data_IF_986935062358
#
_entry.id   IF_986935062358
#
_cell.length_a   1.000
_cell.length_b   1.000
_cell.length_c   1.000
_cell.angle_alpha   90.00
_cell.angle_beta   90.00
_cell.angle_gamma   90.00
#
_symmetry.space_group_name_H-M   'P 1'
#
loop_
_entity.id
_entity.type
_entity.pdbx_description
1 polymer ?
#
# COMPACT_ATOMS: atom_id res chain seq x y z
N UNK A 1 7.71 -23.24 -0.61
CA UNK A 1 8.32 -23.17 0.79
C UNK A 1 9.68 -22.03 0.90
N UNK A 2 9.57 -21.07 1.14
CA UNK A 2 10.80 -20.16 1.13
C UNK A 2 12.08 -20.84 2.34
N UNK A 3 13.12 -21.32 2.12
CA UNK A 3 14.05 -21.70 3.10
C UNK A 3 14.13 -20.58 4.06
N UNK A 4 13.84 -21.08 5.71
CA UNK A 4 14.28 -20.29 6.40
C UNK A 4 15.39 -20.10 6.48
N UNK A 5 16.05 -18.49 6.57
CA UNK A 5 17.85 -18.09 6.90
C UNK A 5 18.14 -18.74 8.13
N UNK A 6 18.41 -19.99 8.10
CA UNK A 6 19.12 -20.68 9.13
C UNK A 6 20.32 -20.16 9.98
N UNK A 7 20.86 -18.94 9.15
CA UNK A 7 22.09 -18.21 9.81
C UNK A 7 22.23 -18.05 11.25
N UNK A 8 22.55 -18.82 12.10
CA UNK A 8 22.69 -18.34 13.39
C UNK A 8 24.07 -17.24 13.51
N UNK A 9 23.24 -16.12 13.94
CA UNK A 9 23.91 -14.91 14.29
C UNK A 9 24.33 -15.07 15.78
N UNK A 10 25.71 -15.53 15.88
CA UNK A 10 26.79 -15.37 17.02
C UNK A 10 27.47 -14.24 17.84
N UNK A 11 26.79 -13.21 17.11
CA UNK A 11 27.81 -11.70 17.68
C UNK A 11 26.05 -11.19 18.71
N UNK A 12 26.92 -10.52 20.17
CA UNK A 12 25.87 -9.78 21.16
C UNK A 12 25.60 -8.46 20.55
N UNK A 13 26.54 -8.17 19.15
CA UNK A 13 26.34 -7.01 18.90
C UNK A 13 25.61 -6.36 17.65
N UNK A 14 24.53 -5.67 18.19
CA UNK A 14 23.59 -5.46 16.67
C UNK A 14 24.16 -4.96 15.53
N UNK A 15 25.35 -3.87 15.23
CA UNK A 15 26.17 -3.24 14.44
C UNK A 15 26.33 -4.85 13.60
N UNK A 16 27.45 -5.26 14.67
CA UNK A 16 28.10 -6.39 13.63
C UNK A 16 26.67 -7.55 13.51
N UNK A 17 25.93 -7.85 13.73
CA UNK A 17 24.55 -8.43 13.55
C UNK A 17 23.57 -7.68 11.92
N UNK A 18 23.31 -6.49 12.36
CA UNK A 18 23.07 -6.24 10.98
C UNK A 18 23.36 -6.09 9.87
N UNK A 19 25.10 -5.29 9.99
CA UNK A 19 26.16 -5.59 8.60
C UNK A 19 25.77 -7.28 8.28
N UNK A 20 25.46 -8.21 9.06
CA UNK A 20 25.77 -9.69 8.59
C UNK A 20 24.37 -10.14 7.85
N UNK A 21 23.47 -8.76 7.88
CA UNK A 21 22.18 -9.28 7.03
C UNK A 21 22.72 -9.23 5.24
N UNK A 22 21.97 -9.94 4.90
CA UNK A 22 22.52 -9.78 2.80
C UNK A 22 22.60 -8.47 2.57
N UNK A 23 22.82 -8.03 1.72
CA UNK A 23 23.17 -7.22 0.96
C UNK A 23 21.77 -6.52 0.66
N UNK A 24 20.91 -7.20 -0.41
CA UNK A 24 19.36 -6.42 -0.39
C UNK A 24 18.84 -6.36 0.16
N UNK A 25 18.48 -7.20 1.27
CA UNK A 25 18.48 -6.61 2.75
C UNK A 25 18.49 -5.31 3.22
N UNK A 26 19.63 -4.99 3.47
CA UNK A 26 20.57 -3.72 3.75
C UNK A 26 20.24 -2.65 2.76
N UNK A 27 19.70 -2.93 1.81
CA UNK A 27 19.45 -2.15 0.41
C UNK A 27 17.98 -1.47 0.68
N UNK A 28 17.21 -2.37 0.80
CA UNK A 28 15.62 -2.30 1.25
C UNK A 28 15.89 -1.61 2.75
N UNK A 29 15.99 -2.10 3.74
CA UNK A 29 16.34 -0.88 5.00
C UNK A 29 16.45 0.36 4.56
N UNK A 30 18.29 1.03 4.06
CA UNK A 30 18.45 1.56 3.64
C UNK A 30 17.62 2.77 2.64
N UNK A 31 16.84 2.18 1.95
CA UNK A 31 16.21 2.81 0.69
C UNK A 31 14.95 3.38 1.57
N UNK A 32 14.42 2.64 3.00
CA UNK A 32 13.18 2.72 3.76
C UNK A 32 13.92 4.17 4.52
N UNK A 33 14.97 4.47 5.36
CA UNK A 33 15.37 4.80 6.49
C UNK A 33 16.21 6.41 6.18
N UNK A 34 14.39 7.51 6.47
CA UNK A 34 15.15 8.72 6.84
C UNK A 34 15.40 9.09 7.78
N UNK A 35 16.88 9.40 8.48
CA UNK A 35 17.41 9.98 9.46
C UNK A 35 16.59 11.03 10.43
N UNK A 36 15.91 11.60 10.07
CA UNK A 36 14.93 12.56 10.70
C UNK A 36 13.85 12.13 10.93
N UNK A 37 13.04 10.99 10.53
CA UNK A 37 11.48 10.96 10.64
C UNK A 37 11.52 9.47 10.57
N UNK A 38 12.55 8.66 10.56
CA UNK A 38 12.13 6.89 11.02
C UNK A 38 12.55 6.49 12.35
N UNK A 39 11.85 5.23 12.99
CA UNK A 39 12.31 4.94 14.34
C UNK A 39 14.25 5.07 14.65
N UNK A 40 14.12 5.56 16.04
CA UNK A 40 16.15 5.52 15.94
C UNK A 40 16.70 4.37 15.92
N UNK A 41 15.85 3.16 16.43
CA UNK A 41 16.40 1.55 16.30
C UNK A 41 15.15 1.29 15.28
N UNK A 42 15.64 0.60 14.10
CA UNK A 42 15.32 -0.39 13.40
C UNK A 42 15.22 -2.40 13.47
N UNK A 43 14.12 -2.81 13.81
CA UNK A 43 14.27 -4.34 13.97
C UNK A 43 13.66 -4.18 12.57
N UNK A 44 14.35 -6.28 12.67
CA UNK A 44 14.14 -6.81 11.79
C UNK A 44 14.24 -8.38 12.68
N UNK A 45 12.65 -8.33 12.66
CA UNK A 45 12.39 -10.17 13.39
C UNK A 45 12.75 -10.90 12.61
N UNK A 46 13.46 -11.78 12.97
CA UNK A 46 14.08 -12.98 12.47
C UNK A 46 12.69 -13.79 11.71
N UNK A 47 12.66 -14.29 10.30
CA UNK A 47 12.10 -15.15 9.81
C UNK A 47 11.83 -16.50 10.59
N UNK A 48 10.16 -17.17 10.84
CA UNK A 48 9.04 -16.52 10.62
C UNK A 48 8.43 -15.39 11.38
N UNK A 49 9.29 -14.92 12.49
CA UNK A 49 8.58 -14.11 13.22
C UNK A 49 8.23 -12.32 12.94
N UNK A 50 7.48 -11.98 13.50
CA UNK A 50 7.00 -10.85 12.76
C UNK A 50 6.57 -9.76 14.12
N UNK A 51 6.70 -8.29 14.34
CA UNK A 51 5.80 -7.54 15.32
C UNK A 51 4.96 -6.43 14.77
N UNK A 52 3.98 -6.22 15.24
CA UNK A 52 2.83 -5.00 15.03
C UNK A 52 1.93 -4.75 16.01
N UNK A 53 1.06 -4.24 16.08
CA UNK A 53 0.09 -2.95 16.94
C UNK A 53 -0.45 -4.67 17.94
N UNK A 54 -0.85 -5.46 17.00
CA UNK A 54 -1.64 -6.97 18.04
C UNK A 54 -0.87 -7.86 17.43
N UNK A 55 -1.01 -9.26 18.08
CA UNK A 55 -0.83 -10.11 18.22
C UNK A 55 -1.16 -11.16 17.05
N UNK A 56 -1.29 -10.12 16.14
CA UNK A 56 -2.28 -10.30 14.14
C UNK A 56 -1.33 -10.82 13.35
N UNK A 57 -2.09 -11.86 12.32
CA UNK A 57 -0.87 -12.21 11.35
C UNK A 57 -0.49 -10.23 10.52
N UNK A 58 0.29 -9.73 10.21
CA UNK A 58 0.92 -8.50 10.14
C UNK A 58 1.92 -8.24 8.45
N UNK A 59 2.49 -7.32 8.20
CA UNK A 59 3.54 -7.26 7.19
C UNK A 59 4.17 -6.48 7.92
N UNK A 60 5.50 -5.80 7.10
CA UNK A 60 6.55 -4.49 7.36
C UNK A 60 7.63 -4.70 7.13
N UNK A 61 8.06 -6.29 7.04
CA UNK A 61 9.20 -6.74 6.75
C UNK A 61 9.90 -6.45 5.94
N UNK A 62 11.79 -6.45 5.69
CA UNK A 62 12.42 -6.73 4.41
C UNK A 62 12.31 -7.56 3.46
N UNK A 63 11.74 -8.99 4.25
CA UNK A 63 11.69 -10.52 3.64
C UNK A 63 10.70 -10.49 2.56
N UNK A 64 11.38 -11.47 1.57
CA UNK A 64 10.80 -11.32 0.17
C UNK A 64 9.31 -11.61 -0.13
N UNK A 65 8.96 -12.46 0.69
CA UNK A 65 7.33 -12.66 0.90
C UNK A 65 6.50 -11.16 1.36
N UNK A 66 7.69 -10.25 1.73
CA UNK A 66 6.77 -9.08 2.02
C UNK A 66 7.32 -7.86 1.24
N UNK A 67 8.11 -8.26 0.28
CA UNK A 67 8.42 -7.38 -0.59
C UNK A 67 7.90 -8.03 -2.11
N UNK A 68 7.27 -8.92 -2.52
CA UNK A 68 7.12 -9.48 -4.19
C UNK A 68 5.80 -9.09 -4.15
N UNK A 69 5.68 -8.64 -5.40
CA UNK A 69 4.10 -7.79 -5.56
C UNK A 69 3.76 -7.84 -7.00
N UNK A 70 2.54 -8.34 -7.49
CA UNK A 70 2.15 -8.13 -8.69
C UNK A 70 2.50 -6.76 -9.13
N UNK A 71 2.89 -6.91 -10.90
CA UNK A 71 2.81 -5.74 -11.32
C UNK A 71 2.31 -5.93 -12.96
N UNK A 72 1.41 -5.60 -13.21
CA UNK A 72 0.69 -5.95 -13.77
C UNK A 72 0.21 -4.50 -14.89
N UNK A 73 0.74 -4.46 -16.19
CA UNK A 73 0.56 -3.37 -17.15
C UNK A 73 -1.09 -4.26 -18.25
N UNK A 74 -1.61 -3.12 -18.59
CA UNK A 74 -2.31 -3.88 -19.32
C UNK A 74 -3.18 -2.77 -19.87
N UNK A 75 -3.56 -2.34 -21.48
CA UNK A 75 -4.24 -1.95 -22.09
C UNK A 75 -3.97 -1.72 -23.80
N UNK A 76 -5.19 -2.30 -24.52
CA UNK A 76 -5.47 -2.93 -25.95
C UNK A 76 -5.05 -1.47 -26.76
N UNK A 77 -3.60 -1.73 -27.55
CA UNK A 77 -2.84 -1.23 -27.81
C UNK A 77 -2.11 -0.08 -27.52
N UNK A 78 -2.39 0.07 -26.48
CA UNK A 78 -0.92 1.02 -25.41
C UNK A 78 0.44 -0.02 -24.54
N UNK A 79 -0.59 -1.26 -24.17
CA UNK A 79 0.49 -2.65 -23.99
C UNK A 79 0.98 -3.66 -24.61
N UNK A 80 1.84 -3.76 -24.68
CA UNK A 80 2.50 -5.08 -25.50
C UNK A 80 2.18 -6.28 -24.33
N UNK A 81 1.54 -7.45 -25.63
CA UNK A 81 0.99 -8.47 -24.71
C UNK A 81 2.02 -9.46 -24.61
N UNK A 82 2.98 -9.50 -24.03
CA UNK A 82 4.34 -9.92 -23.64
C UNK A 82 3.48 -11.62 -22.52
N UNK A 83 2.77 -11.12 -21.60
CA UNK A 83 2.37 -11.87 -20.91
C UNK A 83 3.64 -11.86 -19.71
N UNK A 84 3.73 -13.11 -18.98
CA UNK A 84 4.85 -13.18 -17.96
C UNK A 84 6.21 -13.06 -18.43
N UNK A 85 6.74 -11.45 -17.72
CA UNK A 85 8.41 -11.60 -18.17
C UNK A 85 9.23 -11.40 -16.96
N UNK A 86 10.31 -11.75 -17.10
CA UNK A 86 11.18 -12.09 -15.87
C UNK A 86 12.29 -10.99 -15.63
N UNK A 87 12.22 -9.99 -16.11
CA UNK A 87 13.06 -8.16 -16.15
C UNK A 87 12.61 -8.13 -14.55
N UNK A 88 13.46 -7.69 -13.76
CA UNK A 88 13.08 -6.95 -12.62
C UNK A 88 12.62 -5.67 -12.34
N UNK A 89 11.42 -5.24 -11.80
CA UNK A 89 10.74 -4.27 -11.76
C UNK A 89 10.22 -3.71 -10.42
N UNK A 90 9.98 -2.73 -10.21
CA UNK A 90 10.00 -2.00 -8.94
C UNK A 90 8.81 -1.28 -8.73
N UNK A 91 7.87 -1.30 -7.67
CA UNK A 91 6.72 -0.02 -7.62
C UNK A 91 6.92 1.15 -8.02
N UNK A 92 8.70 1.68 -7.93
CA UNK A 92 8.92 2.96 -8.12
C UNK A 92 8.53 3.20 -10.02
N UNK A 93 8.52 2.44 -10.37
CA UNK A 93 8.90 2.01 -12.18
C UNK A 93 7.37 2.83 -12.19
N UNK A 94 6.44 2.06 -11.78
CA UNK A 94 5.03 3.31 -12.09
C UNK A 94 4.93 4.80 -12.37
N UNK A 95 5.46 4.92 -11.56
CA UNK A 95 5.54 7.09 -11.53
C UNK A 95 6.11 7.09 -13.16
N UNK A 96 7.35 6.81 -13.73
CA UNK A 96 7.99 7.25 -15.04
C UNK A 96 7.03 6.13 -16.07
N UNK A 97 6.43 5.45 -15.89
CA UNK A 97 5.58 4.84 -17.00
C UNK A 97 4.29 5.40 -17.34
N UNK A 98 3.68 5.57 -16.22
CA UNK A 98 2.41 6.67 -16.11
C UNK A 98 2.11 8.01 -16.69
N UNK A 99 3.20 8.45 -16.28
CA UNK A 99 3.95 9.91 -17.02
C UNK A 99 4.29 9.66 -18.50
N UNK A 100 4.92 8.48 -18.72
CA UNK A 100 5.54 8.29 -20.16
C UNK A 100 4.25 7.71 -20.84
N UNK A 101 3.30 7.24 -20.25
CA UNK A 101 1.90 6.45 -20.94
C UNK A 101 1.18 7.93 -21.03
N UNK A 102 1.55 8.58 -20.33
CA UNK A 102 0.43 9.83 -20.22
C UNK A 102 0.82 11.21 -21.00
N UNK A 103 2.16 11.16 -22.04
CA UNK A 103 2.59 11.88 -22.60
C UNK A 103 3.32 12.98 -21.60
N UNK A 104 3.35 12.96 -20.54
CA UNK A 104 3.74 13.90 -19.34
C UNK A 104 5.31 14.24 -19.23
N UNK A 105 5.88 15.01 -18.62
CA UNK A 105 7.57 14.74 -18.60
C UNK A 105 8.28 13.89 -17.39
N UNK A 106 9.09 12.99 -17.86
CA UNK A 106 9.38 12.06 -16.87
C UNK A 106 10.87 12.72 -16.21
N UNK A 107 10.40 13.22 -15.11
CA UNK A 107 11.60 13.26 -14.18
C UNK A 107 12.68 12.37 -13.97
N UNK A 108 14.15 12.62 -13.52
CA UNK A 108 14.71 11.79 -13.81
C UNK A 108 14.62 11.58 -11.86
N UNK A 109 13.85 10.29 -11.87
CA UNK A 109 14.05 9.89 -10.40
C UNK A 109 14.67 8.23 -10.00
N UNK A 110 14.35 8.08 -9.28
CA UNK A 110 14.62 6.25 -8.77
C UNK A 110 13.97 5.21 -9.59
N UNK A 111 13.21 5.71 -10.18
CA UNK A 111 12.20 4.59 -11.13
C UNK A 111 12.75 4.28 -12.60
N UNK A 112 12.59 3.74 -13.14
CA UNK A 112 12.97 3.43 -14.98
C UNK A 112 11.40 3.32 -15.63
N UNK A 113 11.23 4.00 -16.82
CA UNK A 113 9.84 3.67 -17.16
C UNK A 113 10.25 2.04 -18.12
N UNK A 114 9.00 1.43 -17.60
CA UNK A 114 9.03 -0.23 -18.23
C UNK A 114 8.95 0.00 -19.54
N UNK A 115 9.53 0.38 -20.62
CA UNK A 115 9.33 1.04 -21.82
C UNK A 115 9.37 -0.31 -22.85
N UNK A 116 9.68 -1.34 -22.48
CA UNK A 116 9.30 -2.97 -23.04
C UNK A 116 8.03 -3.31 -22.83
N UNK A 117 7.32 -2.80 -21.74
CA UNK A 117 6.23 -3.12 -21.78
C UNK A 117 5.19 -2.18 -22.58
N UNK A 118 5.24 -1.03 -22.94
CA UNK A 118 4.65 -0.15 -23.81
C UNK A 118 4.73 -0.68 -25.31
N UNK A 119 3.76 -0.23 -26.44
CA UNK A 119 3.90 -0.20 -27.62
C UNK A 119 4.63 1.02 -28.36
N UNK A 120 4.33 1.79 -27.55
CA UNK A 120 4.94 3.12 -28.47
C UNK A 120 4.12 4.22 -29.69
N UNK A 121 2.59 3.35 -29.58
CA UNK A 121 1.50 3.77 -30.26
C UNK A 121 1.67 5.02 -29.93
N UNK A 122 0.69 5.94 -30.79
CA UNK A 122 0.81 7.56 -31.23
C UNK A 122 -0.17 7.91 -30.06
N UNK A 123 0.27 9.56 -29.82
CA UNK A 123 -0.80 9.68 -28.96
C UNK A 123 -0.95 9.15 -27.22
N UNK A 124 -1.73 9.49 -26.56
CA UNK A 124 -1.97 9.64 -25.15
C UNK A 124 -3.18 8.66 -24.94
N UNK A 125 -3.43 7.66 -24.00
CA UNK A 125 -4.84 6.81 -23.69
C UNK A 125 -5.56 7.95 -22.69
N UNK A 126 -7.00 7.62 -23.23
CA UNK A 126 -8.15 8.78 -22.46
C UNK A 126 -8.05 8.39 -20.99
N UNK A 127 -7.72 7.42 -20.74
CA UNK A 127 -7.54 7.13 -19.20
C UNK A 127 -6.63 6.24 -18.53
N UNK A 128 -5.26 6.78 -18.12
CA UNK A 128 -4.76 6.06 -17.05
C UNK A 128 -5.62 4.96 -15.46
N UNK A 129 -5.40 4.07 -15.33
CA UNK A 129 -6.01 3.50 -14.00
C UNK A 129 -4.63 2.95 -13.20
N UNK A 130 -4.39 3.67 -11.77
CA UNK A 130 -3.71 2.55 -10.96
C UNK A 130 -4.19 2.13 -10.23
N UNK A 131 -4.37 0.33 -10.01
CA UNK A 131 -4.85 -0.18 -8.76
C UNK A 131 -3.98 -0.49 -8.06
N UNK A 132 -4.08 -0.91 -7.22
CA UNK A 132 -3.72 -0.98 -6.06
C UNK A 132 -4.87 -2.07 -5.03
N UNK A 133 -4.26 -3.70 -4.90
CA UNK A 133 -4.76 -4.23 -4.07
C UNK A 133 -3.69 -4.91 -2.81
N UNK A 134 -4.41 -3.71 -1.59
CA UNK A 134 -3.86 -3.76 -0.42
C UNK A 134 -3.44 -4.95 0.46
N UNK A 135 -2.14 -5.63 0.38
CA UNK A 135 -1.67 -6.81 1.04
C UNK A 135 -1.90 -8.26 0.03
N UNK A 136 -1.91 -7.87 -1.27
CA UNK A 136 -1.93 -8.90 -2.10
C UNK A 136 -0.81 -9.18 -2.68
N UNK A 137 0.02 -9.59 -2.13
CA UNK A 137 1.59 -9.98 -2.40
C UNK A 137 1.43 -11.33 -3.05
N UNK A 138 2.71 -11.54 -3.72
CA UNK A 138 2.77 -12.85 -4.68
C UNK A 138 2.38 -14.01 -4.04
N UNK A 139 2.46 -14.22 -2.78
CA UNK A 139 2.66 -15.50 -2.21
C UNK A 139 0.94 -15.41 -1.67
N UNK A 140 0.58 -14.21 -1.40
CA UNK A 140 -1.13 -14.69 -1.34
C UNK A 140 -1.80 -14.87 -2.91
N UNK A 141 -1.62 -14.35 -3.64
CA UNK A 141 -1.79 -14.57 -4.93
C UNK A 141 -1.68 -16.17 -5.99
N UNK A 142 -0.71 -16.88 -4.72
CA UNK A 142 -0.24 -18.17 -5.44
C UNK A 142 -0.76 -18.77 -4.64
N UNK A 143 -0.98 -18.68 -3.34
CA UNK A 143 -1.70 -19.81 -2.89
C UNK A 143 -3.31 -19.63 -3.00
N UNK A 144 -4.06 -18.69 -3.49
CA UNK A 144 -5.54 -18.99 -4.32
C UNK A 144 -5.12 -18.85 -5.68
N UNK A 145 -4.79 -20.04 -6.49
CA UNK A 145 -4.46 -19.31 -7.84
C UNK A 145 -6.02 -19.07 -8.82
N UNK A 146 -7.16 -19.62 -8.49
CA UNK A 146 -8.35 -19.88 -8.52
C UNK A 146 -9.28 -18.46 -8.47
N UNK A 147 -8.77 -17.83 -7.26
CA UNK A 147 -9.27 -16.75 -6.75
C UNK A 147 -9.04 -15.06 -7.98
N UNK A 148 -8.64 -15.13 -8.56
CA UNK A 148 -8.25 -14.45 -9.59
C UNK A 148 -8.48 -14.11 -11.38
N UNK A 149 -9.40 -14.94 -11.82
CA UNK A 149 -9.25 -15.47 -13.00
C UNK A 149 -9.25 -14.09 -13.59
N UNK A 150 -9.60 -12.89 -13.46
CA UNK A 150 -9.72 -11.63 -14.44
C UNK A 150 -8.36 -11.34 -14.52
N UNK A 151 -7.58 -10.90 -13.48
CA UNK A 151 -5.94 -10.75 -13.14
C UNK A 151 -5.38 -11.55 -14.24
N UNK A 152 -5.39 -13.13 -13.93
CA UNK A 152 -4.52 -13.99 -14.55
C UNK A 152 -5.20 -13.56 -16.41
N UNK A 153 -5.88 -13.11 -16.17
CA UNK A 153 -6.45 -12.65 -18.02
C UNK A 153 -5.16 -11.63 -18.14
N UNK A 154 -5.33 -10.49 -17.65
CA UNK A 154 -4.23 -9.58 -17.87
C UNK A 154 -3.04 -9.81 -17.88
N UNK A 155 -2.75 -10.99 -16.99
CA UNK A 155 -1.19 -11.32 -17.00
C UNK A 155 -1.06 -12.13 -17.77
N UNK A 156 -2.09 -12.43 -18.75
CA UNK A 156 -1.45 -13.26 -20.21
C UNK A 156 -1.94 -11.95 -21.56
N UNK A 157 -2.81 -11.17 -21.37
CA UNK A 157 -3.04 -9.94 -22.52
C UNK A 157 -2.14 -8.93 -22.38
N UNK A 158 -1.49 -8.88 -21.34
CA UNK A 158 -0.71 -7.72 -20.70
C UNK A 158 0.65 -8.06 -20.91
N UNK A 159 1.35 -7.50 -20.08
CA UNK A 159 2.91 -7.82 -19.60
C UNK A 159 3.00 -7.50 -18.05
N UNK A 160 3.00 -9.28 -17.40
CA UNK A 160 2.95 -8.98 -15.60
C UNK A 160 4.71 -9.23 -15.71
N UNK A 161 5.49 -8.61 -14.56
CA UNK A 161 6.69 -8.35 -14.27
C UNK A 161 6.56 -9.16 -12.91
N UNK A 162 7.03 -10.76 -13.03
CA UNK A 162 7.14 -11.79 -12.19
C UNK A 162 7.72 -11.64 -11.12
N UNK A 163 9.33 -10.78 -10.92
CA UNK A 163 10.16 -10.48 -10.23
C UNK A 163 9.70 -8.68 -9.80
N UNK A 164 8.12 -8.29 -9.85
CA UNK A 164 8.70 -7.01 -9.53
C UNK A 164 8.74 -7.01 -7.84
N UNK A 165 8.94 -5.86 -7.53
CA UNK A 165 9.34 -5.79 -5.73
C UNK A 165 9.02 -4.53 -5.25
N UNK A 166 8.58 -3.89 -3.91
CA UNK A 166 9.05 -2.58 -3.00
C UNK A 166 9.90 -2.06 -3.23
N UNK A 167 11.06 -2.96 -3.17
CA UNK A 167 12.28 -2.65 -3.12
C UNK A 167 12.84 -1.50 -1.98
N UNK A 168 11.90 -1.42 -0.99
CA UNK A 168 12.21 -0.88 0.00
C UNK A 168 11.64 -1.42 1.96
N UNK A 169 12.09 -1.43 2.88
CA UNK A 169 11.52 -1.69 4.50
C UNK A 169 11.43 -0.66 4.81
N UNK A 170 10.69 -0.18 5.54
CA UNK A 170 9.61 -0.96 5.93
C UNK A 170 8.29 -1.35 4.68
N UNK A 171 7.52 -2.18 4.65
CA UNK A 171 6.97 -2.70 3.37
C UNK A 171 5.19 -2.50 4.06
N UNK A 172 5.18 -1.07 4.04
CA UNK A 172 4.04 -0.68 4.56
C UNK A 172 2.91 0.23 3.83
N UNK A 173 1.92 0.37 4.12
CA UNK A 173 0.91 1.46 2.84
C UNK A 173 1.39 2.56 2.96
N UNK A 174 1.55 3.17 3.32
CA UNK A 174 2.00 4.48 3.20
C UNK A 174 3.03 5.19 2.44
N UNK A 175 4.24 3.91 3.06
CA UNK A 175 5.84 4.16 2.56
C UNK A 175 5.33 3.87 0.85
N UNK A 176 4.74 2.67 0.99
CA UNK A 176 4.83 2.17 -0.77
C UNK A 176 3.70 3.10 -0.99
N UNK A 177 2.33 3.43 -1.13
CA UNK A 177 1.79 4.05 -1.89
C UNK A 177 2.57 5.37 -2.55
N UNK A 178 3.30 6.26 -1.20
CA UNK A 178 4.03 7.21 -1.80
C UNK A 178 5.09 6.74 -2.75
N UNK A 179 5.82 5.71 -2.76
CA UNK A 179 7.10 5.28 -3.64
C UNK A 179 6.13 4.58 -5.32
N UNK A 180 4.92 4.34 -5.21
CA UNK A 180 4.24 4.05 -6.71
C UNK A 180 4.21 5.52 -7.42
N UNK A 181 3.52 6.30 -6.40
CA UNK A 181 3.52 7.64 -6.12
C UNK A 181 4.08 9.04 -6.66
N UNK A 182 5.44 8.96 -6.83
CA UNK A 182 6.59 9.41 -6.47
C UNK A 182 7.29 9.12 -7.05
N UNK A 183 7.74 7.60 -7.55
CA UNK A 183 8.74 7.22 -8.13
C UNK A 183 9.74 7.10 -7.53
N UNK A 184 9.87 7.27 -6.09
CA UNK A 184 11.04 7.81 -5.43
C UNK A 184 11.06 6.43 -4.00
N UNK A 185 12.24 6.13 -3.10
CA UNK A 185 12.14 5.49 -2.01
C UNK A 185 11.54 6.22 -0.95
N UNK A 186 11.51 5.98 0.37
CA UNK A 186 10.78 6.43 1.50
C UNK A 186 12.32 7.54 2.25
N UNK A 187 13.71 7.11 1.70
CA UNK A 187 14.54 8.18 2.25
C UNK A 187 14.64 9.49 1.03
N UNK A 188 13.99 9.14 -0.19
CA UNK A 188 13.93 10.36 -0.72
C UNK A 188 12.70 11.13 -0.39
N UNK A 189 10.71 10.22 -0.37
CA UNK A 189 9.76 11.08 -0.12
C UNK A 189 9.66 11.03 0.73
N UNK A 190 9.99 11.00 2.27
CA UNK A 190 10.66 10.85 3.27
C UNK A 190 8.89 10.86 4.44
N UNK A 191 8.49 9.65 3.39
CA UNK A 191 7.31 8.92 4.40
C UNK A 191 7.33 7.73 4.63
N UNK A 192 7.69 7.47 5.90
CA UNK A 192 8.80 6.23 6.54
C UNK A 192 7.94 5.15 6.66
N UNK A 193 6.85 5.45 6.69
CA UNK A 193 5.56 4.51 7.54
C UNK A 193 4.77 5.02 8.00
N UNK A 194 3.70 4.30 8.84
CA UNK A 194 2.38 5.11 9.23
C UNK A 194 2.72 6.07 10.52
N UNK A 195 3.82 5.97 11.11
CA UNK A 195 4.13 6.84 12.16
C UNK A 195 5.92 7.59 11.60
N UNK A 196 5.92 8.37 11.96
CA UNK A 196 7.07 9.43 11.57
C UNK A 196 7.34 10.56 12.99
N UNK A 197 8.81 10.48 13.07
CA UNK A 197 8.97 11.86 13.79
C UNK A 197 8.61 13.32 12.99
N UNK A 198 8.16 14.24 13.57
CA UNK A 198 8.03 15.17 12.87
C UNK A 198 8.92 16.26 13.50
N UNK A 199 8.78 17.64 12.57
CA UNK A 199 9.91 18.68 12.81
C UNK A 199 10.00 19.10 14.33
N UNK A 200 8.71 19.28 14.84
CA UNK A 200 8.65 19.33 16.51
C UNK A 200 9.47 18.58 17.54
N UNK A 201 9.78 17.12 16.64
CA UNK A 201 10.44 15.65 17.62
C UNK A 201 9.35 15.60 18.40
N UNK A 202 7.84 15.57 18.22
CA UNK A 202 7.12 14.37 18.64
C UNK A 202 6.75 13.61 17.41
N UNK A 203 5.93 12.52 17.57
CA UNK A 203 5.74 11.03 16.71
C UNK A 203 4.79 11.26 16.24
N UNK A 204 4.11 11.55 15.07
CA UNK A 204 2.80 11.82 14.02
C UNK A 204 2.47 10.84 13.15
N UNK A 205 1.15 10.49 12.97
CA UNK A 205 1.04 9.72 11.83
C UNK A 205 0.76 10.23 10.40
N UNK A 206 1.39 9.84 9.23
CA UNK A 206 1.52 9.77 8.13
C UNK A 206 -0.03 10.13 7.35
N UNK A 207 -0.23 11.55 6.85
CA UNK A 207 -1.32 11.73 6.20
C UNK A 207 -2.76 11.94 7.40
N UNK A 208 -2.25 12.37 8.37
CA UNK A 208 -3.45 12.27 9.79
C UNK A 208 -4.36 13.44 9.05
N UNK A 209 -4.14 14.73 8.16
CA UNK A 209 -5.16 15.85 7.74
C UNK A 209 -5.58 15.46 6.46
N UNK A 210 -5.43 13.97 6.15
CA UNK A 210 -6.25 13.73 4.56
C UNK A 210 -5.58 14.61 3.79
N UNK A 211 -4.47 14.73 3.43
CA UNK A 211 -3.30 16.08 3.26
C UNK A 211 -1.99 15.20 2.45
N UNK A 212 -1.44 15.49 1.29
CA UNK A 212 -0.07 14.83 1.02
C UNK A 212 1.25 15.58 1.03
N UNK A 213 0.97 16.83 2.50
CA UNK A 213 1.96 17.93 2.64
C UNK A 213 3.46 17.05 3.41
N UNK A 214 2.95 15.99 3.97
CA UNK A 214 3.68 15.06 4.63
C UNK A 214 5.15 14.46 3.44
N UNK A 215 4.71 14.25 2.38
CA UNK A 215 5.72 14.33 0.61
C UNK A 215 6.42 15.28 0.45
N UNK A 216 7.95 15.22 0.60
CA UNK A 216 8.98 16.06 -0.38
C UNK A 216 9.18 16.07 -1.37
N UNK A 217 8.66 15.76 -2.36
CA UNK A 217 8.28 15.27 -4.08
C UNK A 217 6.88 15.06 -4.39
N UNK A 218 6.91 16.29 -5.55
CA UNK A 218 5.58 15.61 -6.46
C UNK A 218 5.22 14.31 -7.13
N UNK A 219 3.95 14.34 -7.19
CA UNK A 219 3.72 12.60 -7.74
C UNK A 219 3.45 12.58 -9.19
N UNK A 220 3.03 11.41 -9.38
CA UNK A 220 3.11 11.41 -11.23
C UNK A 220 1.48 12.26 -11.85
N UNK A 221 0.53 12.43 -10.56
CA UNK A 221 -0.59 13.08 -11.00
C UNK A 221 -0.08 14.83 -10.78
N UNK A 222 0.56 15.24 -9.87
CA UNK A 222 1.13 16.38 -9.77
C UNK A 222 2.04 17.09 -11.45
N UNK A 223 2.66 16.13 -11.52
CA UNK A 223 3.44 16.29 -12.94
C UNK A 223 2.56 16.46 -13.96
N UNK A 224 1.11 15.41 -13.66
CA UNK A 224 0.54 15.36 -15.34
C UNK A 224 -0.61 16.83 -15.19
N UNK A 225 -1.01 17.62 -14.21
CA UNK A 225 -1.52 18.10 -14.08
C UNK A 225 -0.59 19.58 -14.11
N UNK A 226 0.72 19.42 -13.91
CA UNK A 226 1.45 20.64 -14.20
C UNK A 226 1.53 21.30 -15.43
N UNK A 227 1.90 19.48 -16.44
CA UNK A 227 2.28 19.60 -17.58
C UNK A 227 0.67 19.97 -18.67
N UNK A 228 -0.26 19.92 -18.40
CA UNK A 228 -1.69 20.16 -18.73
C UNK A 228 -2.34 20.82 -18.33
N UNK A 229 -1.87 21.83 -17.83
CA UNK A 229 -2.49 22.91 -17.27
C UNK A 229 -3.96 22.75 -16.28
N UNK A 230 -4.23 21.77 -15.36
CA UNK A 230 -5.06 21.07 -14.18
C UNK A 230 -6.13 20.81 -15.41
N UNK A 231 -6.00 20.87 -17.02
CA UNK A 231 -7.00 20.04 -17.91
C UNK A 231 -7.28 18.60 -17.28
N UNK A 232 -6.76 17.57 -16.82
CA UNK A 232 -6.98 16.11 -17.02
C UNK A 232 -7.72 16.13 -15.79
N UNK A 233 -8.89 15.03 -15.52
CA UNK A 233 -9.69 14.84 -14.34
C UNK A 233 -8.00 13.88 -13.74
N UNK A 234 -7.88 14.28 -12.25
CA UNK A 234 -7.35 13.66 -11.53
C UNK A 234 -8.45 12.63 -10.17
N UNK A 235 -8.52 11.30 -10.14
CA UNK A 235 -9.31 11.02 -9.11
C UNK A 235 -8.27 9.85 -8.63
N UNK A 236 -8.65 9.78 -7.03
CA UNK A 236 -8.73 8.26 -6.57
C UNK A 236 -10.09 8.24 -5.50
N UNK A 237 -10.27 6.93 -5.90
CA UNK A 237 -11.00 6.13 -4.69
C UNK A 237 -10.14 5.24 -3.81
N UNK A 238 -9.84 5.52 -2.46
CA UNK A 238 -10.04 4.20 -1.14
C UNK A 238 -10.12 4.50 -0.09
N UNK A 239 -9.59 3.16 0.67
CA UNK A 239 -10.09 3.12 2.26
C UNK A 239 -9.48 4.05 3.74
N UNK A 240 -8.46 4.46 3.54
CA UNK A 240 -7.73 5.57 4.00
C UNK A 240 -6.83 6.41 3.66
N UNK A 241 -6.78 7.47 4.38
CA UNK A 241 -5.72 8.49 3.85
C UNK A 241 -4.25 8.41 4.06
N UNK A 242 -3.86 6.98 4.46
CA UNK A 242 -2.96 6.36 3.98
C UNK A 242 -2.38 6.08 2.74
N UNK A 243 -3.30 5.94 1.72
CA UNK A 243 -3.03 5.41 0.58
C UNK A 243 -3.04 6.74 -0.29
N UNK A 244 -3.28 7.85 0.33
CA UNK A 244 -3.08 9.48 -0.73
C UNK A 244 -1.79 9.78 -1.18
N UNK A 245 -0.84 8.58 -0.67
CA UNK A 245 0.65 8.62 -1.06
C UNK A 245 0.87 8.67 -2.59
N UNK A 246 0.39 8.15 -3.57
CA UNK A 246 -0.06 7.97 -4.91
C UNK A 246 -0.65 9.21 -5.72
N UNK A 247 -1.34 9.87 -4.71
CA UNK A 247 -2.47 10.93 -5.53
C UNK A 247 -1.66 11.84 -4.86
N UNK A 248 -2.26 12.98 -5.68
CA UNK A 248 -1.70 14.80 -6.09
C UNK A 248 -1.49 15.29 -4.65
N UNK A 249 -0.96 16.81 -4.63
CA UNK A 249 -1.04 17.64 -3.80
C UNK A 249 -1.95 18.18 -3.79
N UNK A 250 -3.18 18.06 -5.23
CA UNK A 250 -4.34 19.07 -5.65
C UNK A 250 -3.86 20.69 -5.09
N UNK A 251 -4.54 21.60 -4.66
CA UNK A 251 -4.47 22.95 -4.00
C UNK A 251 -3.38 22.62 -3.21
N UNK A 252 -3.02 21.94 -2.22
CA UNK A 252 -1.81 22.15 -1.12
C UNK A 252 -0.49 22.69 -2.01
N UNK A 253 -0.58 22.96 -2.88
CA UNK A 253 1.12 23.06 -4.22
C UNK A 253 0.39 24.15 -5.03
N UNK A 254 1.13 25.42 -5.19
CA UNK A 254 0.78 26.04 -5.58
C UNK A 254 0.99 26.21 -7.17
N UNK A 255 -0.30 26.29 -8.25
CA UNK A 255 -0.89 26.21 -9.50
C UNK A 255 -1.39 24.80 -9.51
N UNK A 256 -1.33 24.09 -8.45
CA UNK A 256 -2.53 22.66 -8.12
C UNK A 256 -4.01 22.90 -8.07
N UNK A 257 -5.26 22.62 -8.41
CA UNK A 257 -6.10 22.45 -8.62
C UNK A 257 -7.35 21.32 -7.37
N UNK A 258 -8.14 21.37 -7.55
CA UNK A 258 -8.74 20.68 -6.48
C UNK A 258 -9.24 19.34 -7.32
N UNK A 259 -8.41 18.43 -6.86
CA UNK A 259 -8.68 17.07 -7.82
C UNK A 259 -9.68 16.10 -6.95
N UNK A 260 -10.39 15.19 -7.60
CA UNK A 260 -11.27 14.62 -6.75
C UNK A 260 -10.49 13.20 -5.63
N UNK A 261 -10.95 13.25 -4.32
CA UNK A 261 -10.56 12.49 -3.79
C UNK A 261 -12.14 12.09 -3.04
N UNK A 262 -12.12 10.91 -2.85
CA UNK A 262 -13.51 9.92 -2.07
C UNK A 262 -12.28 8.70 -1.24
N UNK A 263 -12.59 8.89 0.02
CA UNK A 263 -11.92 7.85 1.35
C UNK A 263 -12.81 7.28 1.86
N UNK A 264 -13.32 5.85 1.49
CA UNK A 264 -14.24 5.35 2.66
C UNK A 264 -13.71 4.93 3.80
N UNK A 265 -14.67 5.20 4.72
CA UNK A 265 -14.29 4.99 6.15
C UNK A 265 -15.80 4.30 7.18
N UNK A 266 -15.69 3.99 7.95
CA UNK A 266 -16.69 3.60 8.70
C UNK A 266 -18.33 3.78 8.37
N UNK A 267 -18.43 3.25 6.88
CA UNK A 267 -19.76 3.38 6.26
C UNK A 267 -19.80 4.81 5.61
N UNK A 268 -18.98 5.18 5.64
CA UNK A 268 -19.15 6.95 4.69
C UNK A 268 -17.76 7.01 3.92
N UNK A 269 -18.29 7.65 2.86
CA UNK A 269 -17.05 8.11 1.80
C UNK A 269 -17.15 9.99 2.16
N UNK A 270 -15.65 10.11 2.31
CA UNK A 270 -15.66 11.53 2.94
C UNK A 270 -13.78 11.84 2.26
N UNK A 271 -13.68 13.28 1.78
CA UNK A 271 -12.48 13.64 1.30
C UNK A 271 -12.30 14.99 2.36
N UNK A 272 -10.86 16.00 1.62
CA UNK A 272 -10.48 16.54 2.34
C UNK A 272 -11.21 18.24 1.81
N UNK A 273 -12.00 18.85 2.35
CA UNK A 273 -12.46 19.64 0.87
C UNK A 273 -11.57 21.30 1.14
N UNK A 274 -10.54 21.41 1.71
CA UNK A 274 -9.22 22.37 1.83
C UNK A 274 -9.05 22.35 0.90
N UNK A 275 -8.54 21.47 0.19
CA UNK A 275 -7.43 21.10 -0.96
C UNK A 275 -7.98 19.93 -1.93
N UNK A 276 -9.30 19.27 -1.84
CA UNK A 276 -9.86 18.57 -2.71
C UNK A 276 -10.97 18.50 -3.12
N UNK A 277 -12.02 18.22 -3.73
CA UNK A 277 -12.79 18.57 -4.20
C UNK A 277 -13.65 16.60 -4.03
N UNK A 278 -14.50 16.25 -3.66
CA UNK A 278 -15.36 15.23 -3.64
C UNK A 278 -17.13 15.36 -3.78
N UNK A 279 -17.54 14.52 -4.97
CA UNK A 279 -18.93 14.72 -6.23
C UNK A 279 -19.44 14.17 -4.87
N UNK A 280 -20.66 15.08 -4.55
CA UNK A 280 -21.77 15.27 -3.07
C UNK A 280 -22.35 13.94 -3.90
N UNK A 281 -22.75 13.29 -4.72
CA UNK A 281 -23.38 11.91 -4.35
C UNK A 281 -22.63 10.79 -3.44
N UNK A 282 -21.58 11.23 -3.43
CA UNK A 282 -20.41 9.94 -2.63
C UNK A 282 -20.71 10.06 -1.24
N UNK A 283 -21.13 11.00 -0.33
CA UNK A 283 -21.44 11.62 0.76
C UNK A 283 -22.47 10.63 1.49
N UNK A 284 -23.25 10.34 0.94
CA UNK A 284 -24.49 9.42 1.50
C UNK A 284 -24.44 7.79 0.17
N UNK A 285 -23.24 7.74 -0.58
CA UNK A 285 -23.59 6.72 -1.17
C UNK A 285 -24.57 5.35 -1.10
N UNK A 286 -25.55 4.71 -1.53
CA UNK A 286 -26.25 3.92 -1.55
C UNK A 286 -25.44 2.30 -1.49
N UNK A 287 -25.87 1.56 -0.87
CA UNK A 287 -25.85 0.09 -1.73
C UNK A 287 -25.31 -0.97 -0.50
N UNK A 288 -24.36 -0.60 0.21
CA UNK A 288 -23.72 -1.16 1.10
C UNK A 288 -25.05 -2.23 1.50
N UNK A 289 -25.59 -2.05 1.95
CA UNK A 289 -27.04 -3.04 3.13
C UNK A 289 -27.21 -3.68 2.01
N UNK A 290 -27.24 -3.20 0.64
CA UNK A 290 -27.34 -4.11 -0.40
C UNK A 290 -27.04 -5.26 -0.91
N UNK A 291 -25.37 -4.93 -0.58
CA UNK A 291 -24.45 -5.80 -0.98
C UNK A 291 -24.46 -7.03 0.46
N UNK A 292 -24.49 -6.27 1.38
CA UNK A 292 -24.52 -7.18 2.73
C UNK A 292 -25.87 -8.41 2.92
N UNK A 293 -27.05 -8.20 2.37
CA UNK A 293 -28.04 -8.71 2.10
C UNK A 293 -27.72 -9.82 1.17
N UNK A 294 -27.00 -9.20 -0.10
CA UNK A 294 -26.28 -10.46 -1.21
C UNK A 294 -25.50 -11.32 -0.84
N UNK A 295 -24.62 -11.34 0.41
CA UNK A 295 -23.30 -11.87 0.65
C UNK A 295 -24.25 -12.64 1.83
N UNK A 296 -25.20 -12.81 3.06
CA UNK A 296 -25.81 -13.07 3.44
C UNK A 296 -26.62 -14.44 2.85
N UNK A 297 -27.30 -14.15 1.80
CA UNK A 297 -28.03 -14.76 0.89
C UNK A 297 -26.81 -16.14 0.18
N UNK A 298 -25.53 -15.82 -0.19
CA UNK A 298 -25.19 -16.42 -0.92
C UNK A 298 -24.68 -18.06 -0.57
N UNK A 299 -24.99 -18.20 0.58
CA UNK A 299 -24.65 -19.81 1.62
C UNK A 299 -26.01 -20.38 1.72
N UNK A 300 -27.03 -19.85 1.42
CA UNK A 300 -28.38 -20.21 1.31
C UNK A 300 -29.14 -19.94 2.58
N UNK A 301 -28.16 -19.32 3.31
CA UNK A 301 -29.18 -19.04 5.23
C UNK A 301 -28.99 -17.23 4.86
N UNK A 302 -30.42 -16.79 5.67
CA UNK A 302 -30.66 -15.57 6.35
C UNK A 302 -30.19 -15.20 7.46
N UNK A 303 -28.65 -15.38 7.96
CA UNK A 303 -28.67 -14.89 9.76
C UNK A 303 -27.48 -14.12 9.81
N UNK A 304 -27.50 -13.03 8.75
CA UNK A 304 -26.96 -11.51 8.79
C UNK A 304 -25.06 -11.86 8.74
N UNK A 305 -24.81 -13.48 8.47
CA UNK A 305 -23.38 -13.80 8.48
C UNK A 305 -22.73 -14.49 6.98
N UNK A 306 -21.68 -13.66 7.09
CA UNK A 306 -20.77 -14.88 6.26
C UNK A 306 -19.56 -15.49 6.88
N UNK A 307 -19.23 -17.11 6.07
CA UNK A 307 -18.23 -17.74 7.08
C UNK A 307 -18.72 -17.43 8.62
N UNK A 308 -19.96 -17.43 9.01
CA UNK A 308 -19.59 -17.45 10.80
C UNK A 308 -19.58 -16.11 11.39
N UNK A 309 -18.76 -14.85 10.28
CA UNK A 309 -18.54 -13.56 10.83
C UNK A 309 -19.69 -12.34 10.51
N UNK A 310 -20.10 -11.69 11.42
CA UNK A 310 -21.02 -10.30 11.22
C UNK A 310 -20.60 -9.97 9.84
N UNK A 311 -21.11 -9.41 9.01
CA UNK A 311 -21.11 -9.07 7.87
C UNK A 311 -21.43 -7.45 7.86
N UNK A 312 -22.23 -6.94 8.41
CA UNK A 312 -22.32 -5.19 8.56
C UNK A 312 -21.81 -4.53 9.94
N UNK A 313 -20.75 -5.25 10.88
CA UNK A 313 -20.63 -5.31 12.02
C UNK A 313 -19.25 -4.55 12.01
N UNK A 314 -18.23 -5.73 10.93
CA UNK A 314 -17.18 -5.77 10.62
C UNK A 314 -16.73 -4.63 9.31
N UNK A 315 -15.55 -4.89 9.01
CA UNK A 315 -14.87 -4.23 7.54
C UNK A 315 -14.14 -4.77 6.88
N UNK A 316 -14.68 -6.31 7.17
CA UNK A 316 -13.15 -7.28 6.41
C UNK A 316 -14.41 -8.33 5.82
N UNK A 317 -15.14 -7.60 4.77
CA UNK A 317 -15.78 -9.20 4.17
C UNK A 317 -15.78 -8.86 2.68
N UNK A 318 -16.50 -9.46 1.66
CA UNK A 318 -16.91 -8.98 0.07
C UNK A 318 -17.93 -8.02 -0.10
N UNK A 319 -18.67 -7.48 0.94
CA UNK A 319 -19.52 -6.70 1.00
C UNK A 319 -18.92 -5.39 0.27
N UNK A 320 -17.92 -5.00 1.58
CA UNK A 320 -17.46 -3.99 1.32
C UNK A 320 -16.83 -3.55 -0.02
N UNK A 321 -15.82 -4.89 -0.57
CA UNK A 321 -15.22 -4.92 -2.03
C UNK A 321 -16.45 -4.54 -2.86
N UNK A 322 -17.19 -4.97 -2.96
CA UNK A 322 -18.83 -5.22 -3.86
C UNK A 322 -19.38 -3.48 -3.66
N UNK A 323 -19.62 -2.57 -2.84
CA UNK A 323 -19.65 -1.65 -2.15
C UNK A 323 -18.89 -0.29 -2.74
N UNK A 324 -17.46 -0.50 -2.36
CA UNK A 324 -16.20 0.41 -3.03
C UNK A 324 -16.29 0.07 -4.46
N UNK A 325 -16.56 -0.91 -5.23
CA UNK A 325 -16.54 -1.13 -6.58
C UNK A 325 -17.80 -0.50 -7.55
N UNK A 326 -18.82 -0.28 -6.87
CA UNK A 326 -20.25 0.67 -7.36
C UNK A 326 -19.97 1.90 -6.88
N UNK A 327 -19.28 1.98 -6.18
CA UNK A 327 -18.43 3.86 -5.72
C UNK A 327 -17.75 4.22 -6.55
N UNK A 328 -16.81 3.78 -7.22
CA UNK A 328 -15.60 3.45 -8.07
C UNK A 328 -16.75 3.68 -9.31
N UNK A 329 -17.36 2.99 -9.79
CA UNK A 329 -17.93 2.52 -11.10
C UNK A 329 -18.75 3.77 -11.28
N UNK A 330 -19.38 4.40 -10.12
CA UNK A 330 -20.17 5.45 -10.03
C UNK A 330 -19.32 6.70 -10.73
N UNK A 331 -18.54 6.86 -9.92
CA UNK A 331 -17.12 8.04 -10.28
C UNK A 331 -17.13 8.17 -11.39
N UNK A 332 -16.29 6.86 -11.95
CA UNK A 332 -15.91 6.71 -13.12
C UNK A 332 -16.92 7.12 -14.43
N UNK A 333 -18.14 6.98 -14.17
CA UNK A 333 -19.35 6.86 -15.12
C UNK A 333 -20.15 8.53 -14.88
N UNK A 334 -20.25 9.29 -13.83
CA UNK A 334 -20.66 10.45 -13.45
C UNK A 334 -20.08 11.17 -13.77
N UNK A 335 -18.42 11.27 -13.87
CA UNK A 335 -17.69 12.66 -13.98
C UNK A 335 -17.06 12.86 -15.19
N UNK A 336 -16.86 10.91 -16.01
CA UNK A 336 -16.55 11.16 -16.98
C UNK A 336 -15.37 11.22 -17.35
N UNK A 337 -14.65 10.07 -16.49
CA UNK A 337 -13.29 9.69 -16.92
C UNK A 337 -13.19 8.92 -18.19
N UNK A 338 -12.02 9.38 -19.07
CA UNK A 338 -11.50 9.12 -20.48
C UNK A 338 -13.25 9.22 -21.02
N UNK A 339 -14.07 9.96 -21.21
CA UNK A 339 -14.94 10.15 -22.04
C UNK A 339 -14.86 11.50 -22.79
N UNK A 340 -13.92 11.86 -22.75
CA UNK A 340 -13.26 13.46 -23.94
C UNK A 340 -11.88 13.36 -24.43
N UNK A 341 -11.27 14.50 -24.87
CA UNK A 341 -10.04 14.57 -25.51
C UNK A 341 -8.75 14.78 -24.65
N UNK A 342 -9.27 14.75 -23.27
CA UNK A 342 -8.30 15.47 -22.42
C UNK A 342 -8.05 14.05 -21.29
N UNK A 343 -6.85 13.25 -21.53
CA UNK A 343 -5.64 12.51 -20.92
C UNK A 343 -5.95 12.42 -19.23
N UNK A 344 -6.87 11.34 -18.93
CA UNK A 344 -7.45 11.49 -17.95
C UNK A 344 -7.18 10.53 -16.87
N UNK A 345 -6.31 10.88 -15.32
CA UNK A 345 -5.96 9.22 -14.47
C UNK A 345 -6.41 8.85 -12.81
N UNK A 346 -6.91 7.90 -13.05
CA UNK A 346 -8.01 7.77 -12.21
C UNK A 346 -6.89 6.53 -11.48
N UNK A 347 -6.99 6.44 -9.72
CA UNK A 347 -6.42 6.15 -8.87
C UNK A 347 -7.63 5.07 -8.53
N UNK A 348 -7.27 3.61 -7.73
CA UNK A 348 -7.96 3.24 -6.69
C UNK A 348 -6.59 2.29 -5.42
N UNK A 349 -7.59 2.08 -4.16
CA UNK A 349 -6.87 1.26 -3.28
C UNK A 349 -8.03 0.51 -2.84
N UNK A 350 -8.00 -0.89 -3.34
CA UNK A 350 -8.50 -2.42 -2.48
C UNK A 350 -8.07 -2.71 -1.62
N UNK A 351 -8.90 -2.15 0.03
CA UNK A 351 -8.16 -2.41 1.07
C UNK A 351 -8.63 -4.20 1.71
N UNK A 352 -9.50 -4.54 1.18
CA UNK A 352 -10.20 -5.95 1.95
C UNK A 352 -8.94 -7.21 2.44
N UNK A 353 -8.24 -7.06 1.32
CA UNK A 353 -7.09 -8.30 1.41
C UNK A 353 -5.92 -8.14 2.24
N UNK A 354 -5.81 -6.79 2.87
CA UNK A 354 -4.76 -6.28 4.14
C UNK A 354 -5.80 -6.30 4.78
N UNK A 355 -7.15 -5.95 5.57
CA UNK A 355 -8.11 -6.15 6.94
C UNK A 355 -8.06 -7.89 7.07
N UNK A 356 -8.83 -8.47 6.05
CA UNK A 356 -8.88 -9.78 5.98
C UNK A 356 -7.65 -10.74 6.57
N UNK A 357 -6.27 -10.14 5.85
CA UNK A 357 -5.20 -10.81 6.30
C UNK A 357 -4.66 -10.84 7.72
N UNK A 358 -4.97 -9.33 8.21
CA UNK A 358 -4.78 -9.08 8.98
C UNK A 358 -5.84 -9.65 10.66
N UNK A 359 -6.88 -10.21 10.46
CA UNK A 359 -7.84 -10.45 10.84
C UNK A 359 -7.80 -11.81 10.58
N UNK A 360 -7.95 -12.59 10.18
CA UNK A 360 -7.82 -13.90 10.05
C UNK A 360 -6.64 -14.78 9.38
N UNK A 361 -5.95 -13.92 8.54
CA UNK A 361 -4.70 -14.81 7.90
C UNK A 361 -4.72 -15.11 6.36
N UNK A 362 -3.25 -14.57 5.96
CA UNK A 362 -3.65 -14.58 3.93
C UNK A 362 -4.01 -16.26 3.92
N UNK A 363 -3.65 -17.00 4.69
CA UNK A 363 -4.14 -18.44 4.35
C UNK A 363 -5.30 -18.65 4.70
N UNK A 364 -6.35 -18.24 4.90
CA UNK A 364 -8.09 -18.77 5.55
C UNK A 364 -8.75 -18.62 4.52
N UNK A 365 -9.82 -18.97 4.28
CA UNK A 365 -10.71 -19.28 3.19
C UNK A 365 -11.04 -18.04 3.17
N UNK A 366 -11.53 -17.06 4.06
CA UNK A 366 -12.21 -15.35 3.96
C UNK A 366 -11.12 -14.65 3.09
N UNK A 367 -9.37 -15.16 3.25
CA UNK A 367 -9.19 -14.17 2.33
C UNK A 367 -9.27 -14.97 1.09
N UNK A 368 -9.54 -15.90 0.59
CA UNK A 368 -9.55 -16.03 -0.51
C UNK A 368 -11.11 -16.05 -1.48
N UNK A 369 -12.41 -15.48 -0.56
CA UNK A 369 -13.61 -14.72 -0.51
C UNK A 369 -13.31 -13.32 -0.93
N UNK A 370 -12.37 -12.30 -0.01
CA UNK A 370 -12.25 -11.17 -0.49
C UNK A 370 -11.49 -11.22 -1.55
N UNK A 371 -10.18 -11.79 -1.80
CA UNK A 371 -9.44 -11.73 -3.04
C UNK A 371 -10.32 -11.96 -4.35
N UNK A 372 -11.38 -13.27 -4.10
CA UNK A 372 -12.60 -13.17 -5.58
C UNK A 372 -12.96 -12.05 -6.01
N UNK A 373 -13.43 -11.43 -4.42
CA UNK A 373 -14.45 -10.21 -4.99
C UNK A 373 -13.64 -8.82 -5.30
N UNK A 374 -12.31 -8.98 -4.87
CA UNK A 374 -11.34 -7.70 -5.69
C UNK A 374 -11.48 -8.17 -7.15
N UNK A 375 -11.22 -9.12 -7.77
CA UNK A 375 -10.88 -9.84 -8.79
C UNK A 375 -12.17 -9.72 -10.09
N UNK A 376 -13.47 -9.74 -9.26
CA UNK A 376 -14.67 -9.24 -9.85
C UNK A 376 -15.07 -8.13 -10.06
N UNK A 377 -14.60 -7.46 -8.92
CA UNK A 377 -14.42 -5.81 -9.23
C UNK A 377 -13.48 -5.61 -10.03
N UNK A 378 -12.35 -6.20 -10.55
CA UNK A 378 -11.71 -5.89 -11.52
C UNK A 378 -12.41 -5.94 -12.68
N UNK A 379 -12.89 -7.16 -12.86
CA UNK A 379 -13.54 -7.77 -13.85
C UNK A 379 -15.01 -6.49 -14.53
N UNK A 380 -15.34 -5.73 -13.39
CA UNK A 380 -16.78 -4.98 -13.70
C UNK A 380 -15.73 -3.68 -14.57
N UNK A 381 -14.71 -2.78 -13.37
CA UNK A 381 -14.19 -2.04 -14.48
C UNK A 381 -13.70 -2.27 -15.60
N UNK A 382 -13.00 -3.25 -15.73
CA UNK A 382 -11.98 -3.82 -17.55
C UNK A 382 -13.72 -3.66 -18.30
N UNK A 383 -14.69 -4.30 -18.02
CA UNK A 383 -15.87 -4.38 -18.99
C UNK A 383 -16.74 -2.63 -18.95
N UNK A 384 -16.38 -2.03 -17.82
CA UNK A 384 -16.78 -0.39 -18.55
C UNK A 384 -15.58 0.40 -19.23
N UNK A 385 -14.53 -0.20 -18.89
CA UNK A 385 -13.16 0.94 -19.67
C UNK A 385 -13.63 -0.01 -21.06
N UNK A 386 -13.58 -1.25 -21.34
CA UNK A 386 -13.84 -1.73 -22.78
C UNK A 386 -15.05 -1.22 -23.54
N UNK A 387 -16.15 -0.89 -22.68
CA UNK A 387 -17.31 -0.46 -23.23
C UNK A 387 -17.50 0.82 -24.06
N UNK A 388 -16.80 1.53 -22.99
CA UNK A 388 -17.30 3.55 -22.35
C UNK A 388 -16.10 3.85 -22.81
N UNK A 389 -15.13 3.51 -22.46
CA UNK A 389 -13.37 4.46 -22.58
C UNK A 389 -12.87 4.32 -23.58
N UNK A 390 -13.17 2.85 -23.97
CA UNK A 390 -12.02 2.29 -24.90
C UNK A 390 -10.46 2.13 -25.80
N UNK A 391 -9.89 3.53 -25.50
CA UNK A 391 -8.45 3.77 -25.16
C UNK A 391 -8.13 4.36 -23.98
N UNK A 392 -7.75 2.87 -23.29
CA UNK A 392 -7.02 3.03 -21.94
C UNK A 392 -5.83 2.29 -21.60
N UNK A 393 -5.37 2.38 -20.30
CA UNK A 393 -4.17 1.86 -19.54
C UNK A 393 -4.74 1.56 -18.38
N UNK A 394 -4.04 0.33 -17.55
CA UNK A 394 -4.25 -0.27 -16.15
C UNK A 394 -3.06 -0.68 -15.99
N UNK A 395 -2.48 -0.43 -14.38
CA UNK A 395 -1.13 -0.70 -13.48
C UNK A 395 -2.16 -1.52 -12.41
N UNK A 396 -1.94 -2.70 -12.75
CA UNK A 396 -2.27 -3.00 -11.38
C UNK A 396 -0.90 -3.93 -10.90
N UNK A 397 -1.06 -3.20 -9.26
CA UNK A 397 0.19 -3.44 -8.36
C UNK A 397 -0.74 -3.88 -6.64
N UNK A 398 0.38 -4.59 -5.87
CA UNK A 398 0.30 -4.28 -4.51
C UNK A 398 1.52 -3.82 -3.56
N UNK A 399 0.90 -3.19 -2.29
CA UNK A 399 1.68 -2.50 -1.87
C UNK A 399 2.96 -3.11 -0.89
N UNK A 400 2.41 -4.21 -0.76
CA UNK A 400 3.04 -5.18 -0.06
C UNK A 400 2.24 -6.46 0.20
N UNK A 401 3.03 -7.57 1.02
CA UNK A 401 2.80 -9.02 0.80
C UNK A 401 2.48 -8.77 2.51
N UNK A 402 1.99 -10.18 2.81
CA UNK A 402 1.31 -10.90 4.39
C UNK A 402 2.02 -11.98 5.05
N UNK A 403 2.44 -11.95 6.10
CA UNK A 403 2.69 -12.80 6.84
C UNK A 403 2.12 -13.91 6.77
N UNK A 404 2.27 -15.76 6.64
CA UNK A 404 1.33 -16.13 6.68
C UNK A 404 1.33 -16.41 8.38
N UNK A 405 -0.21 -17.48 8.48
CA UNK A 405 -0.38 -17.34 10.25
C UNK A 405 0.63 -18.07 11.01
N UNK A 406 0.85 -17.61 12.29
CA UNK A 406 2.09 -18.34 12.93
C UNK A 406 1.48 -19.92 13.10
N UNK A 407 0.30 -20.85 12.79
CA UNK A 407 0.13 -22.16 12.87
C UNK A 407 0.32 -22.79 11.91
N UNK A 408 0.82 -21.78 11.01
CA UNK A 408 1.03 -22.75 9.67
C UNK A 408 2.81 -22.45 9.67
N UNK A 409 3.57 -21.30 10.09
CA UNK A 409 5.01 -21.32 10.32
C UNK A 409 5.76 -21.50 11.51
N UNK A 410 4.70 -21.49 12.48
CA UNK A 410 5.68 -21.57 14.06
C UNK A 410 6.25 -19.94 13.75
N UNK A 411 5.70 -19.27 13.76
CA UNK A 411 6.47 -17.59 14.06
C UNK A 411 5.80 -17.39 14.80
N UNK A 412 6.56 -16.18 15.48
CA UNK A 412 6.06 -15.78 16.96
C UNK A 412 5.39 -14.45 16.64
N UNK A 413 4.77 -13.71 17.16
CA UNK A 413 4.00 -12.67 17.07
C UNK A 413 4.52 -11.67 17.95
N UNK A 414 4.88 -10.65 17.66
CA UNK A 414 5.68 -10.09 18.63
C UNK A 414 4.79 -8.50 19.17
N UNK A 415 4.12 -7.61 20.27
CA UNK A 415 3.07 -6.80 20.23
C UNK A 415 4.26 -5.69 20.23
N UNK A 416 3.63 -4.35 19.83
CA UNK A 416 4.44 -3.32 19.75
C UNK A 416 4.70 -2.41 21.32
N UNK A 417 3.71 -3.00 21.82
CA UNK A 417 3.36 -2.53 23.38
C UNK A 417 4.35 -3.52 23.93
N UNK A 418 4.40 -4.38 24.29
CA UNK A 418 5.61 -5.31 24.47
C UNK A 418 7.06 -4.80 24.84
N UNK A 419 7.20 -4.70 23.28
CA UNK A 419 8.65 -3.95 23.25
C UNK A 419 8.86 -2.99 23.79
N UNK A 420 7.71 -2.03 24.23
CA UNK A 420 7.86 -0.76 24.90
C UNK A 420 8.25 -1.26 26.20
N UNK A 421 7.12 -2.44 27.09
CA UNK A 421 7.04 -2.42 28.25
C UNK A 421 8.80 -3.25 28.44
N UNK A 422 8.93 -4.08 27.76
CA UNK A 422 10.20 -4.81 28.27
C UNK A 422 11.74 -4.41 28.29
N UNK A 423 11.31 -3.17 27.70
CA UNK A 423 12.71 -1.99 27.21
C UNK A 423 12.68 -1.51 28.46
N UNK A 424 11.38 -0.75 28.93
CA UNK A 424 10.85 0.21 30.31
C UNK A 424 11.16 -0.54 31.76
N UNK A 425 10.67 -2.76 31.36
CA UNK A 425 11.05 -3.36 32.78
C UNK A 425 12.77 -3.10 32.93
N UNK A 426 13.38 -3.81 31.96
CA UNK A 426 14.66 -4.36 31.70
C UNK A 426 15.68 -3.17 32.40
N UNK A 427 15.23 -1.99 32.03
CA UNK A 427 16.23 -0.45 32.56
C UNK A 427 15.82 0.32 34.15
N UNK A 428 14.73 -0.32 34.66
CA UNK A 428 13.93 -0.04 35.79
C UNK A 428 13.55 1.41 35.19
N UNK A 429 12.79 1.82 34.40
CA UNK A 429 12.22 3.11 33.99
C UNK A 429 11.31 3.04 35.05
N UNK A 430 10.88 4.63 36.02
CA UNK A 430 9.85 4.36 36.65
C UNK A 430 8.61 5.18 36.23
N UNK A 431 7.71 4.26 37.33
CA UNK A 431 6.20 4.49 36.63
C UNK A 431 5.52 6.02 36.41
N UNK A 432 5.21 5.40 35.15
CA UNK A 432 4.68 6.61 34.33
C UNK A 432 5.33 7.43 33.18
N UNK A 433 6.94 7.21 32.99
CA UNK A 433 8.15 7.82 32.67
C UNK A 433 8.55 6.63 31.17
N UNK A 434 9.25 6.92 29.99
CA UNK A 434 9.58 5.35 29.27
C UNK A 434 10.91 5.85 28.55
N UNK A 435 11.79 5.25 28.24
CA UNK A 435 12.53 5.39 27.22
C UNK A 435 12.11 5.30 25.46
N UNK A 436 10.89 4.95 25.27
CA UNK A 436 10.10 5.30 24.39
C UNK A 436 9.06 6.05 24.15
N UNK A 437 9.06 6.94 22.99
CA UNK A 437 8.00 7.86 22.78
C UNK A 437 7.27 6.84 21.88
N UNK A 438 7.44 5.95 21.26
CA UNK A 438 6.55 5.29 20.72
C UNK A 438 7.08 4.03 20.07
N UNK A 439 6.58 2.87 19.38
CA UNK A 439 7.02 1.85 18.66
C UNK A 439 6.54 1.53 17.24
N UNK A 440 6.75 1.00 16.34
CA UNK A 440 6.52 0.40 15.06
C UNK A 440 6.63 -0.83 14.82
N UNK A 441 6.09 -1.20 13.79
CA UNK A 441 6.49 -2.59 13.59
C UNK A 441 7.60 -3.20 12.62
N UNK A 442 8.65 -1.90 12.71
CA UNK A 442 9.92 -2.22 12.43
C UNK A 442 11.15 -1.39 12.87
N UNK A 443 10.59 -0.91 14.17
CA UNK A 443 11.15 -0.08 15.20
C UNK A 443 10.94 0.29 16.14
N UNK A 444 12.08 1.61 17.16
CA UNK A 444 11.35 2.01 18.13
C UNK A 444 11.92 3.47 17.88
N UNK A 445 11.02 4.43 18.18
CA UNK A 445 10.86 5.82 17.87
C UNK A 445 11.69 6.16 20.14
N UNK A 446 12.81 6.39 20.15
CA UNK A 446 13.43 6.60 21.19
C UNK A 446 13.11 8.31 22.44
N UNK A 447 13.09 8.00 23.66
CA UNK A 447 12.87 9.35 24.39
C UNK A 447 13.86 9.75 25.10
N UNK A 448 14.78 10.61 23.85
CA UNK A 448 15.63 10.90 24.28
C UNK A 448 16.03 11.66 25.67
N UNK A 449 14.80 12.49 25.90
CA UNK A 449 14.98 13.14 27.15
C UNK A 449 14.72 12.47 28.41
N UNK A 450 14.46 11.32 28.61
CA UNK A 450 14.34 9.86 29.33
C UNK A 450 15.74 9.30 29.57
N UNK A 451 16.02 8.92 28.55
CA UNK A 451 17.42 8.24 27.73
C UNK A 451 18.58 9.44 28.88
N UNK A 452 18.84 10.54 28.21
CA UNK A 452 19.46 11.72 28.72
C UNK A 452 19.18 11.45 30.60
N UNK A 453 17.76 11.81 31.01
CA UNK A 453 17.49 11.62 32.57
C UNK A 453 18.35 10.39 33.71
N UNK A 454 17.74 9.16 32.89
CA UNK A 454 18.07 7.87 33.38
C UNK A 454 20.05 7.22 33.40
N UNK A 455 20.67 8.16 32.26
CA UNK A 455 21.46 7.91 31.80
C UNK A 455 21.87 6.46 31.08
N UNK A 456 20.68 6.53 30.03
CA UNK A 456 20.54 5.19 29.25
C UNK A 456 21.29 5.73 27.74
N UNK A 457 22.51 4.91 26.79
CA UNK A 457 22.63 5.07 25.88
C UNK A 457 21.68 4.06 24.92
N UNK A 458 21.74 4.87 23.53
CA UNK A 458 20.99 3.90 22.49
C UNK A 458 21.54 2.63 22.19
N UNK A 459 22.67 2.28 22.14
CA UNK A 459 23.19 1.65 22.28
C UNK A 459 23.25 0.16 23.21
N UNK A 460 23.06 0.47 24.39
CA UNK A 460 22.36 -0.19 25.51
C UNK A 460 21.47 -0.69 25.40
N UNK A 461 20.17 0.12 24.61
CA UNK A 461 18.30 -0.49 24.22
C UNK A 461 18.81 -1.28 22.99
N UNK A 462 19.87 -0.85 22.07
CA UNK A 462 19.97 -1.86 21.10
C UNK A 462 20.50 -3.07 21.44
N UNK A 463 21.19 -3.36 22.04
CA UNK A 463 21.42 -4.42 22.64
C UNK A 463 20.49 -5.27 23.33
N UNK A 464 19.81 -5.19 24.25
CA UNK A 464 19.12 -5.29 24.98
C UNK A 464 17.60 -6.02 23.85
N UNK A 465 17.54 -5.30 22.61
CA UNK A 465 16.62 -5.51 21.76
C UNK A 465 17.19 -7.17 20.46
N UNK A 466 18.74 -6.97 20.93
CA UNK A 466 18.90 -8.19 20.02
C UNK A 466 19.24 -9.48 20.36
#
# INVERSE_FOLDING_TARGET
MLAADKRTFSSEDPVARGCALSKEILLRIWRGHDPKRSEDITMVPQYPNYSGTFVVPNHSGPWKYLQQVPLVLYGPGRVAEQGQVQDPASVVDIYPTVAQLMGASVAPRGGRVLSSALTGAAGVPKLVMVIVWDGAGRDMLDRWPDAWPNLARLERQGTSYVNATIGSSPSITPATHSSIGTGVYPHVHGVVGIKYRASNGKVANAFSGRTTAIERVTTFSDQIDQDYGNAPKVGMMAWRSWHMGMFSHGSEIPGGDHDQLALIGHGKITGNPTYYSMPSYLEHFPGLKKEGAKLDRADGKVDGKWMGHDILSTHDNPAWVNYEADAELAMLKREGYGLDDVPDIFMTNFKMTDIVGHVFGMDQPEEQGVLHAQDVALGRILDYLNKKVKDYAVILTADHGHTPSPKLTGGWPIANGEIKRDIDTHFHVPSGESLSDDTSAVGVFLNYAEMKKLNISEDEIARFLN
#
